data_IF_154179195332
#
_entry.id   IF_154179195332
#
_cell.length_a   1.000
_cell.length_b   1.000
_cell.length_c   1.000
_cell.angle_alpha   90.00
_cell.angle_beta   90.00
_cell.angle_gamma   90.00
#
_symmetry.space_group_name_H-M   'P 1'
#
loop_
_entity.id
_entity.type
_entity.pdbx_description
1 polymer ?
#
# COMPACT_ATOMS: atom_id res chain seq x y z
N UNK A 1 28.96 19.78 30.06
CA UNK A 1 27.32 19.88 29.86
C UNK A 1 26.69 20.06 29.53
N UNK A 2 25.84 19.29 28.61
CA UNK A 2 24.91 19.94 27.35
C UNK A 2 24.33 21.08 27.42
N UNK A 3 24.93 22.28 27.01
CA UNK A 3 23.60 23.45 27.06
C UNK A 3 22.31 22.99 26.03
N UNK A 4 21.45 22.61 26.46
CA UNK A 4 20.10 22.19 25.67
C UNK A 4 19.58 23.78 25.63
N UNK A 5 19.86 24.47 24.59
CA UNK A 5 19.29 26.46 24.29
C UNK A 5 17.51 25.88 24.59
N UNK A 6 16.90 26.28 25.28
CA UNK A 6 15.21 26.56 25.05
C UNK A 6 14.73 26.45 23.29
N UNK A 7 15.51 27.01 22.82
CA UNK A 7 14.68 26.46 21.22
C UNK A 7 14.73 25.12 20.99
N UNK A 8 15.82 24.31 21.28
CA UNK A 8 15.90 22.55 21.40
C UNK A 8 14.78 22.02 21.74
N UNK A 9 14.63 22.38 22.83
CA UNK A 9 13.02 22.39 24.20
C UNK A 9 11.89 22.38 23.52
N UNK A 10 11.82 23.66 22.84
CA UNK A 10 10.50 23.67 21.79
C UNK A 10 10.55 22.92 20.68
N UNK A 11 11.35 22.84 20.09
CA UNK A 11 11.57 22.02 18.95
C UNK A 11 11.27 20.35 18.87
N UNK A 12 11.72 19.83 20.19
CA UNK A 12 11.49 18.17 20.92
C UNK A 12 9.54 18.34 21.25
N UNK A 13 9.47 19.30 21.93
CA UNK A 13 7.89 19.73 22.36
C UNK A 13 7.15 19.58 21.29
N UNK A 14 7.47 20.39 20.19
CA UNK A 14 6.58 20.86 19.02
C UNK A 14 6.38 19.30 18.31
N UNK A 15 7.77 18.37 17.80
CA UNK A 15 7.73 17.65 17.56
C UNK A 15 6.93 16.17 18.06
N UNK A 16 7.17 16.01 19.36
CA UNK A 16 6.61 14.89 19.90
C UNK A 16 5.02 15.58 19.82
N UNK A 17 4.72 16.75 20.22
CA UNK A 17 2.94 16.41 20.03
C UNK A 17 2.38 16.11 18.48
N UNK A 18 3.34 16.85 17.42
CA UNK A 18 2.87 16.95 16.30
C UNK A 18 2.86 15.23 15.83
N UNK A 19 3.70 14.77 16.56
CA UNK A 19 4.30 13.04 16.46
C UNK A 19 2.49 12.19 17.12
N UNK A 20 2.51 12.96 17.94
CA UNK A 20 0.97 12.61 18.98
C UNK A 20 -0.25 12.84 18.40
N UNK A 21 -0.06 13.94 18.07
CA UNK A 21 -1.17 14.31 16.50
C UNK A 21 -1.47 13.63 15.67
N UNK A 22 -0.85 13.58 15.05
CA UNK A 22 -0.72 12.37 13.69
C UNK A 22 -1.00 10.85 14.25
N UNK A 23 -0.32 10.39 15.21
CA UNK A 23 -1.27 8.54 15.50
C UNK A 23 -2.24 8.82 16.00
N UNK A 24 -2.76 10.28 17.13
CA UNK A 24 -4.17 10.49 17.37
C UNK A 24 -4.95 10.37 16.01
N UNK A 25 -4.93 11.12 15.19
CA UNK A 25 -5.63 11.50 14.48
C UNK A 25 -5.60 10.97 12.62
N UNK A 26 -4.84 9.40 13.05
CA UNK A 26 -4.59 8.61 12.01
C UNK A 26 -5.46 8.22 11.05
N UNK A 27 -7.15 7.49 11.98
CA UNK A 27 -8.21 7.04 10.90
C UNK A 27 -8.37 8.56 10.35
N UNK A 28 -8.20 9.64 10.94
CA UNK A 28 -9.32 10.76 10.23
C UNK A 28 -8.06 11.08 9.42
N UNK A 29 -7.12 11.54 8.80
CA UNK A 29 -6.25 11.46 8.08
C UNK A 29 -6.19 10.79 6.88
N UNK A 30 -6.28 9.59 6.84
CA UNK A 30 -6.67 8.65 5.61
C UNK A 30 -7.30 9.66 4.29
N UNK A 31 -8.17 9.87 4.65
CA UNK A 31 -9.08 10.26 3.19
C UNK A 31 -8.48 12.04 2.98
N UNK A 32 -7.56 13.05 3.34
CA UNK A 32 -6.94 13.17 3.13
C UNK A 32 -5.26 13.58 2.13
N UNK A 33 -4.81 12.23 3.06
CA UNK A 33 -3.65 11.88 2.37
C UNK A 33 -3.78 11.12 1.43
N UNK A 34 -4.64 10.61 1.16
CA UNK A 34 -5.10 9.98 -0.15
C UNK A 34 -5.74 11.22 -1.46
N UNK A 35 -6.18 11.61 -0.76
CA UNK A 35 -6.70 12.90 -1.49
C UNK A 35 -5.44 13.69 -2.07
N UNK A 36 -4.18 13.94 -1.30
CA UNK A 36 -3.12 14.73 -1.53
C UNK A 36 -2.53 13.81 -2.47
N UNK A 37 -1.85 12.13 -2.40
CA UNK A 37 -1.22 11.49 -2.86
C UNK A 37 -2.39 11.40 -4.69
N UNK A 38 -3.37 11.45 -4.60
CA UNK A 38 -4.09 11.44 -5.82
C UNK A 38 -4.08 12.95 -6.62
N UNK A 39 -4.20 14.14 -5.91
CA UNK A 39 -3.35 15.34 -6.35
C UNK A 39 -1.64 15.10 -6.84
N UNK A 40 -0.83 15.04 -5.96
CA UNK A 40 0.34 14.92 -6.51
C UNK A 40 0.55 13.97 -8.13
N UNK A 41 -0.63 12.55 -7.72
CA UNK A 41 0.19 11.41 -8.99
C UNK A 41 -0.78 11.95 -10.30
N UNK A 42 -2.26 12.94 -10.61
CA UNK A 42 -2.99 13.44 -10.74
C UNK A 42 -2.30 14.60 -11.92
N UNK A 43 -1.13 15.31 -10.80
CA UNK A 43 -1.03 16.51 -11.64
C UNK A 43 -0.79 16.44 -13.25
N UNK A 44 0.56 15.53 -13.59
CA UNK A 44 1.29 15.69 -14.69
C UNK A 44 0.15 15.54 -15.86
N UNK A 45 -1.33 14.45 -15.72
CA UNK A 45 -2.29 14.63 -16.44
C UNK A 45 -2.99 15.85 -16.59
N UNK A 46 -3.42 16.75 -15.54
CA UNK A 46 -3.72 17.81 -15.20
C UNK A 46 -3.04 19.07 -16.73
N UNK A 47 -1.79 18.72 -16.00
CA UNK A 47 -0.78 19.89 -17.18
C UNK A 47 -1.04 19.23 -17.85
N UNK A 48 -1.18 18.09 -19.17
CA UNK A 48 -1.49 17.70 -20.28
C UNK A 48 -2.81 18.01 -20.73
N UNK A 49 -3.90 18.30 -20.05
CA UNK A 49 -5.13 18.23 -20.67
C UNK A 49 -5.05 20.51 -20.38
N UNK A 50 -4.39 20.99 -20.01
CA UNK A 50 -4.04 22.82 -19.60
C UNK A 50 -3.52 22.77 -21.50
N UNK A 51 -2.18 22.05 -21.21
CA UNK A 51 -1.50 21.93 -22.78
C UNK A 51 -2.63 21.85 -23.97
N UNK A 52 -3.48 20.90 -23.73
CA UNK A 52 -4.84 21.03 -24.89
C UNK A 52 -5.49 22.42 -24.59
N UNK A 53 -5.33 23.60 -23.78
CA UNK A 53 -5.90 24.12 -23.80
C UNK A 53 -7.32 24.63 -23.12
N UNK A 54 -7.45 23.32 -22.18
CA UNK A 54 -8.54 23.27 -20.95
C UNK A 54 -8.07 24.09 -20.30
N UNK A 55 -9.07 24.82 -19.09
CA UNK A 55 -8.85 25.70 -17.72
C UNK A 55 -8.22 25.26 -16.63
N UNK A 56 -7.13 25.29 -16.22
CA UNK A 56 -6.86 24.12 -14.67
C UNK A 56 -7.95 23.43 -13.97
N UNK A 57 -8.68 24.38 -13.78
CA UNK A 57 -9.94 24.08 -12.89
C UNK A 57 -11.04 22.86 -13.70
N UNK A 58 -11.16 23.19 -14.47
CA UNK A 58 -11.74 22.08 -15.85
C UNK A 58 -11.10 20.99 -15.52
N UNK A 59 -9.66 21.07 -16.22
CA UNK A 59 -8.74 19.33 -15.88
C UNK A 59 -8.87 19.18 -14.66
N UNK A 60 -8.85 19.43 -13.86
CA UNK A 60 -8.75 19.37 -12.22
C UNK A 60 -10.41 18.57 -11.80
N UNK A 61 -11.25 19.03 -12.04
CA UNK A 61 -12.21 18.59 -12.15
C UNK A 61 -12.57 17.29 -12.93
N UNK A 62 -12.16 17.62 -14.00
CA UNK A 62 -12.29 16.45 -14.66
C UNK A 62 -11.79 14.87 -14.53
N UNK A 63 -10.66 14.85 -14.39
CA UNK A 63 -9.78 14.55 -13.92
C UNK A 63 -10.26 13.62 -12.53
N UNK A 64 -10.31 14.08 -11.96
CA UNK A 64 -10.63 13.55 -10.30
C UNK A 64 -12.23 13.30 -10.47
N UNK A 65 -13.43 13.85 -11.45
CA UNK A 65 -14.37 13.41 -11.43
C UNK A 65 -14.11 11.75 -12.08
N UNK A 66 -13.41 11.15 -13.20
CA UNK A 66 -13.22 9.80 -13.82
C UNK A 66 -12.27 9.28 -13.26
N UNK A 67 -11.27 9.62 -12.42
CA UNK A 67 -10.46 8.57 -11.60
C UNK A 67 -11.66 8.43 -10.03
N UNK A 68 -12.16 9.20 -9.60
CA UNK A 68 -13.02 8.97 -8.25
C UNK A 68 -14.31 7.90 -8.91
N UNK A 69 -15.07 8.51 -10.03
CA UNK A 69 -16.02 7.65 -10.40
C UNK A 69 -15.77 5.70 -10.78
N UNK A 70 -14.73 6.03 -11.19
CA UNK A 70 -13.65 4.56 -11.50
C UNK A 70 -13.07 4.02 -10.21
N UNK A 71 -12.90 4.29 -9.08
CA UNK A 71 -12.92 3.96 -7.82
C UNK A 71 -14.13 3.40 -7.17
N UNK A 72 -14.63 4.60 -7.14
CA UNK A 72 -16.25 4.18 -7.10
C UNK A 72 -16.74 2.65 -7.49
N UNK A 73 -16.85 2.78 -8.75
CA UNK A 73 -16.76 1.81 -9.86
C UNK A 73 -16.62 0.16 -8.96
N UNK A 74 -15.25 0.43 -9.06
CA UNK A 74 -14.16 -0.68 -8.59
C UNK A 74 -15.12 -0.90 -6.88
N UNK A 75 -15.05 -0.04 -5.84
CA UNK A 75 -15.30 -0.12 -4.91
C UNK A 75 -17.07 -1.16 -4.57
N UNK A 76 -17.64 -0.30 -5.52
CA UNK A 76 -19.16 -0.73 -5.47
C UNK A 76 -19.19 -2.26 -6.05
N UNK A 77 -19.01 -2.15 -6.92
CA UNK A 77 -18.86 -4.10 -7.38
C UNK A 77 -18.07 -5.18 -6.62
N UNK A 78 -16.05 -4.10 -6.66
CA UNK A 78 -15.30 -5.14 -6.05
C UNK A 78 -15.89 -5.76 -4.68
N UNK A 79 -16.10 -4.86 -3.91
CA UNK A 79 -16.16 -4.90 -2.45
C UNK A 79 -17.42 -5.86 -1.68
N UNK A 80 -18.83 -5.70 -2.36
CA UNK A 80 -20.01 -6.70 -2.43
C UNK A 80 -19.17 -8.11 -3.13
N UNK A 81 -18.78 -8.03 -3.86
CA UNK A 81 -18.00 -9.76 -4.81
C UNK A 81 -16.98 -10.35 -3.39
N UNK A 82 -16.26 -9.55 -3.43
CA UNK A 82 -15.14 -9.82 -1.80
C UNK A 82 -15.85 -10.35 -0.90
N UNK A 83 -16.68 -9.34 -0.04
CA UNK A 83 -17.47 -9.97 1.07
C UNK A 83 -18.29 -11.32 0.64
N UNK A 84 -19.00 -11.62 -0.14
CA UNK A 84 -19.51 -12.74 -0.14
C UNK A 84 -18.25 -13.68 -0.32
N UNK A 85 -17.16 -13.58 -1.44
CA UNK A 85 -16.19 -14.54 -1.17
C UNK A 85 -15.83 -15.37 0.34
N UNK A 86 -15.63 -14.19 1.11
CA UNK A 86 -15.20 -14.25 2.58
C UNK A 86 -16.19 -14.76 3.01
N UNK A 87 -17.42 -14.67 2.97
CA UNK A 87 -18.65 -15.38 3.62
C UNK A 87 -18.68 -16.82 3.54
N UNK A 88 -18.43 -16.82 2.04
CA UNK A 88 -18.23 -18.20 1.42
C UNK A 88 -16.98 -19.38 2.26
N UNK A 89 -16.07 -18.68 2.26
CA UNK A 89 -14.71 -19.32 2.76
C UNK A 89 -15.26 -19.83 4.65
N UNK A 90 -15.94 -18.34 4.70
CA UNK A 90 -15.99 -18.50 6.14
C UNK A 90 -16.81 -19.77 6.63
N UNK A 91 -17.90 -19.74 5.99
CA UNK A 91 -18.73 -20.74 5.74
C UNK A 91 -18.95 -22.18 5.56
N UNK A 92 -17.64 -22.37 4.79
CA UNK A 92 -17.15 -23.32 4.00
C UNK A 92 -15.87 -24.19 4.82
N UNK A 93 -15.34 -23.24 5.89
CA UNK A 93 -14.10 -23.44 6.50
C UNK A 93 -14.02 -25.08 7.64
N UNK A 94 -15.76 -25.06 8.55
CA UNK A 94 -15.90 -26.03 9.17
C UNK A 94 -15.71 -27.28 8.42
N UNK A 95 -16.04 -27.35 7.24
CA UNK A 95 -16.31 -28.42 6.29
C UNK A 95 -15.33 -28.87 5.96
N UNK A 96 -13.83 -27.96 5.72
CA UNK A 96 -12.08 -27.94 5.57
C UNK A 96 -11.76 -28.81 7.10
N UNK A 97 -11.78 -28.50 7.68
CA UNK A 97 -11.70 -28.67 9.08
C UNK A 97 -11.71 -30.57 9.08
N UNK A 98 -12.80 -30.77 8.80
CA UNK A 98 -13.14 -32.21 8.90
C UNK A 98 -13.03 -32.92 7.93
N UNK A 99 -12.81 -32.32 6.70
CA UNK A 99 -12.01 -33.12 5.93
C UNK A 99 -10.43 -33.67 6.03
N UNK A 100 -9.54 -32.56 6.06
CA UNK A 100 -8.31 -32.70 7.15
C UNK A 100 -8.41 -33.52 7.74
N UNK A 101 -9.26 -33.81 8.84
CA UNK A 101 -9.07 -34.70 10.08
C UNK A 101 -9.44 -35.93 9.56
N UNK A 102 -10.28 -36.26 8.80
CA UNK A 102 -10.80 -37.76 8.18
C UNK A 102 -9.64 -38.11 7.12
N UNK A 103 -9.05 -37.17 6.46
CA UNK A 103 -8.25 -37.30 5.45
C UNK A 103 -6.71 -37.73 6.49
N UNK A 104 -6.41 -37.19 8.11
CA UNK A 104 -5.50 -37.84 8.57
C UNK A 104 -5.66 -38.86 9.24
N UNK A 105 -6.43 -39.35 9.67
CA UNK A 105 -7.37 -40.69 9.91
C UNK A 105 -7.44 -41.55 9.03
N UNK A 106 -7.40 -41.27 7.73
CA UNK A 106 -7.42 -42.46 6.64
C UNK A 106 -5.85 -43.04 6.45
N UNK A 107 -4.86 -41.91 7.05
CA UNK A 107 -3.11 -42.02 6.88
C UNK A 107 -2.88 -42.96 7.77
N UNK A 108 -3.23 -43.23 9.36
CA UNK A 108 -3.01 -43.91 10.36
C UNK A 108 -2.01 -42.67 10.99
N UNK A 109 -2.67 -41.40 10.75
CA UNK A 109 -1.54 -40.55 11.30
C UNK A 109 -2.01 -40.21 13.07
N UNK A 110 -1.17 -40.06 13.76
CA UNK A 110 -1.53 -40.30 15.51
C UNK A 110 -2.65 -39.54 16.09
N UNK A 111 -3.62 -39.88 16.93
CA UNK A 111 -5.16 -39.19 17.25
C UNK A 111 -4.52 -37.83 17.91
N UNK A 112 -3.55 -37.76 18.35
CA UNK A 112 -3.10 -36.16 18.98
C UNK A 112 -3.05 -35.04 17.82
N UNK A 113 -2.86 -35.57 16.74
CA UNK A 113 -2.72 -34.47 15.64
C UNK A 113 -4.01 -34.11 15.02
N UNK A 114 -4.74 -35.22 15.00
CA UNK A 114 -6.12 -34.30 15.13
C UNK A 114 -6.94 -33.76 15.78
N UNK A 115 -6.63 -33.51 17.43
CA UNK A 115 -6.82 -32.77 18.53
C UNK A 115 -6.43 -31.60 18.32
N UNK A 116 -5.25 -31.46 17.32
CA UNK A 116 -4.24 -30.17 17.34
C UNK A 116 -4.89 -29.22 15.88
N UNK A 117 -5.46 -30.05 14.94
CA UNK A 117 -6.01 -29.62 14.02
C UNK A 117 -7.65 -29.40 14.14
N UNK A 118 -7.89 -29.91 14.90
CA UNK A 118 -9.47 -29.00 15.60
C UNK A 118 -9.29 -27.67 16.31
N UNK A 119 -8.55 -28.05 17.13
CA UNK A 119 -8.09 -26.59 18.07
C UNK A 119 -7.57 -25.45 17.25
N UNK A 120 -6.80 -25.61 15.87
CA UNK A 120 -6.21 -24.56 15.18
C UNK A 120 -7.16 -24.06 14.41
N UNK A 121 -8.35 -25.30 13.77
CA UNK A 121 -9.09 -24.74 13.16
C UNK A 121 -10.28 -24.00 14.06
N UNK A 122 -10.88 -23.99 14.79
CA UNK A 122 -11.51 -23.45 16.02
C UNK A 122 -10.80 -22.21 16.50
N UNK A 123 -9.55 -21.57 16.28
CA UNK A 123 -8.67 -20.56 16.67
C UNK A 123 -8.81 -19.54 15.46
N UNK A 124 -8.81 -20.51 14.23
CA UNK A 124 -9.03 -19.80 12.99
C UNK A 124 -9.87 -19.25 12.40
N UNK A 125 -10.99 -19.96 12.63
CA UNK A 125 -12.45 -19.86 12.45
C UNK A 125 -13.17 -18.96 13.44
N UNK A 126 -12.71 -19.01 14.57
CA UNK A 126 -12.61 -17.65 15.73
C UNK A 126 -12.51 -16.34 15.52
N UNK A 127 -11.32 -16.34 14.68
CA UNK A 127 -9.96 -15.64 14.63
C UNK A 127 -10.71 -14.94 12.86
N UNK A 128 -10.86 -15.69 12.12
CA UNK A 128 -11.80 -15.42 10.86
C UNK A 128 -12.78 -14.44 10.66
N UNK A 129 -13.85 -14.97 11.78
CA UNK A 129 -15.50 -14.32 12.63
C UNK A 129 -15.16 -13.29 12.83
N UNK A 130 -13.75 -12.98 14.06
CA UNK A 130 -13.94 -11.37 14.45
C UNK A 130 -13.48 -11.17 13.40
N UNK A 131 -12.17 -11.24 13.14
CA UNK A 131 -11.68 -10.22 12.02
C UNK A 131 -12.70 -9.44 11.01
N UNK A 132 -13.55 -10.37 10.60
CA UNK A 132 -14.50 -10.22 9.38
C UNK A 132 -15.61 -9.45 9.97
N UNK A 133 -16.34 -9.51 11.23
CA UNK A 133 -17.13 -8.67 11.95
C UNK A 133 -16.35 -7.01 12.19
N UNK A 134 -15.38 -7.34 12.91
CA UNK A 134 -14.96 -6.16 13.20
C UNK A 134 -14.26 -5.51 11.94
N UNK A 135 -14.28 -5.89 10.68
CA UNK A 135 -13.88 -5.44 9.11
C UNK A 135 -15.53 -4.90 8.64
N UNK A 136 -16.46 -5.62 9.11
CA UNK A 136 -17.38 -5.33 8.63
C UNK A 136 -18.38 -3.95 9.27
N UNK A 137 -18.19 -4.00 10.95
CA UNK A 137 -18.38 -3.28 12.19
C UNK A 137 -17.79 -1.92 12.29
N UNK A 138 -16.37 -2.27 11.78
CA UNK A 138 -15.54 -1.14 12.66
C UNK A 138 -14.94 -0.77 11.14
N UNK A 139 -14.72 -1.17 10.22
CA UNK A 139 -13.34 -0.49 9.38
C UNK A 139 -14.50 0.01 8.31
N UNK A 140 -15.81 -0.30 7.95
CA UNK A 140 -16.56 0.26 7.02
C UNK A 140 -17.66 0.91 7.95
N UNK A 141 -17.02 1.39 9.15
CA UNK A 141 -18.24 2.54 9.58
C UNK A 141 -19.14 3.70 8.46
N UNK A 142 -20.39 3.32 7.84
CA UNK A 142 -21.08 4.36 6.52
C UNK A 142 -20.48 5.73 6.53
N UNK A 143 -19.66 5.97 7.61
CA UNK A 143 -18.88 7.52 7.99
C UNK A 143 -17.54 7.44 7.48
N UNK A 144 -17.27 6.52 7.71
CA UNK A 144 -15.58 6.52 7.32
C UNK A 144 -15.90 6.48 5.51
N UNK A 145 -16.74 5.59 5.21
CA UNK A 145 -16.76 5.28 3.98
C UNK A 145 -17.02 6.72 2.79
N UNK A 146 -17.83 7.02 3.70
CA UNK A 146 -18.80 8.76 2.93
C UNK A 146 -17.72 9.23 3.44
N UNK A 147 -16.39 9.44 4.35
CA UNK A 147 -15.80 10.48 4.36
C UNK A 147 -14.74 9.92 3.85
N UNK A 148 -14.05 8.75 3.11
CA UNK A 148 -13.54 8.68 2.11
C UNK A 148 -13.70 8.80 0.65
N UNK A 149 -15.05 8.71 0.25
CA UNK A 149 -15.97 8.86 -0.94
C UNK A 149 -15.83 10.46 -1.35
N UNK A 150 -16.38 11.07 -0.11
CA UNK A 150 -16.38 12.62 -0.34
C UNK A 150 -15.30 13.44 -0.22
N UNK A 151 -14.54 13.13 1.01
CA UNK A 151 -13.38 14.07 1.56
C UNK A 151 -12.01 13.58 0.70
N UNK A 152 -12.05 12.69 0.27
CA UNK A 152 -10.73 12.48 -0.86
C UNK A 152 -10.80 13.54 -2.23
N UNK A 153 -11.42 13.15 -2.74
CA UNK A 153 -11.82 13.51 -4.16
C UNK A 153 -12.16 15.36 -3.91
N UNK A 154 -12.95 15.81 -2.72
CA UNK A 154 -12.54 17.25 -2.47
C UNK A 154 -11.15 17.83 -2.18
N UNK A 155 -10.69 17.07 -1.23
CA UNK A 155 -8.56 17.72 -1.12
C UNK A 155 -8.11 17.03 -2.19
N UNK A 156 -8.46 16.20 -2.83
CA UNK A 156 -7.63 16.23 -4.76
C UNK A 156 -7.97 17.15 -5.68
N UNK A 157 -9.03 17.48 -5.72
CA UNK A 157 -9.32 18.98 -6.81
C UNK A 157 -8.81 20.16 -5.91
N UNK A 158 -8.81 20.25 -4.83
CA UNK A 158 -8.15 21.54 -4.10
C UNK A 158 -6.65 21.85 -4.33
N UNK A 159 -6.19 20.42 -4.10
CA UNK A 159 -4.84 20.35 -4.17
C UNK A 159 -4.36 20.22 -5.38
N UNK A 160 -4.70 20.00 -6.40
CA UNK A 160 -4.10 19.91 -7.47
C UNK A 160 -4.68 20.86 -8.27
N UNK A 161 -5.97 21.98 -7.98
CA UNK A 161 -5.87 22.82 -8.64
C UNK A 161 -4.63 23.96 -8.45
N UNK A 162 -4.66 24.04 -6.88
CA UNK A 162 -3.89 25.00 -6.07
C UNK A 162 -2.16 24.25 -5.63
N UNK A 163 -2.19 23.57 -6.71
CA UNK A 163 -0.72 22.64 -6.47
C UNK A 163 0.52 23.60 -7.10
N UNK A 164 1.02 24.42 -7.93
CA UNK A 164 1.58 24.96 -8.25
C UNK A 164 1.69 26.38 -7.47
N UNK A 165 0.98 26.99 -7.19
CA UNK A 165 0.86 28.36 -6.32
C UNK A 165 1.36 27.86 -4.73
N UNK A 166 0.93 26.36 -4.43
CA UNK A 166 1.35 26.01 -3.38
C UNK A 166 3.03 25.74 -3.10
N UNK A 167 3.28 25.10 -4.25
CA UNK A 167 4.55 25.06 -4.77
C UNK A 167 5.93 26.31 -4.56
N UNK A 168 5.51 27.55 -5.04
CA UNK A 168 5.57 28.56 -5.49
C UNK A 168 5.86 29.45 -3.63
N UNK A 169 4.75 29.47 -3.06
CA UNK A 169 5.05 29.51 -1.91
C UNK A 169 5.50 28.94 -0.58
N UNK A 170 5.82 27.50 -1.31
CA UNK A 170 6.86 27.27 -0.54
C UNK A 170 8.31 27.90 -0.86
N UNK A 171 8.37 27.78 -2.03
CA UNK A 171 9.54 28.46 -2.68
C UNK A 171 10.21 29.73 -2.51
N UNK A 172 8.80 30.48 -2.39
CA UNK A 172 9.42 32.48 -1.71
C UNK A 172 9.54 32.37 -0.30
N UNK A 173 9.52 31.13 0.61
CA UNK A 173 9.61 31.14 2.16
C UNK A 173 11.21 30.76 2.55
N UNK A 174 12.02 30.29 1.21
CA UNK A 174 13.10 29.38 1.51
C UNK A 174 14.34 30.60 1.89
N UNK A 175 15.25 30.18 2.70
CA UNK A 175 15.85 31.40 3.01
C UNK A 175 16.86 31.46 2.21
N UNK A 176 17.43 32.51 1.74
CA UNK A 176 18.65 32.78 0.18
C UNK A 176 19.79 31.70 0.33
N UNK A 177 20.28 31.78 2.01
CA UNK A 177 21.85 30.52 1.77
C UNK A 177 21.43 28.99 1.52
N UNK A 178 20.15 28.97 1.58
CA UNK A 178 20.01 27.15 1.52
C UNK A 178 19.48 26.63 0.16
N UNK A 179 18.65 27.75 -0.37
CA UNK A 179 17.95 27.45 -1.65
C UNK A 179 17.34 26.72 -2.60
N UNK A 180 18.91 26.34 -3.31
CA UNK A 180 19.88 25.61 -3.67
C UNK A 180 19.82 24.23 -3.30
N UNK A 181 20.64 23.99 -2.29
CA UNK A 181 20.43 22.52 -1.49
C UNK A 181 19.00 22.58 -1.41
N UNK A 182 17.95 22.83 -0.47
CA UNK A 182 16.43 22.45 -0.74
C UNK A 182 15.67 22.37 -2.10
N UNK A 183 16.18 23.46 -3.00
CA UNK A 183 15.57 22.50 -4.21
C UNK A 183 15.94 21.61 -5.03
N UNK A 184 16.88 21.44 -4.65
CA UNK A 184 18.04 20.49 -5.11
C UNK A 184 17.34 19.21 -4.42
N UNK A 185 16.81 19.13 -2.94
CA UNK A 185 16.48 17.54 -2.27
C UNK A 185 15.02 17.51 -2.83
N UNK A 186 14.37 18.74 -2.76
CA UNK A 186 13.24 18.50 -3.20
C UNK A 186 12.87 17.73 -4.80
N UNK A 187 13.83 18.15 -5.27
CA UNK A 187 13.70 17.78 -6.93
C UNK A 187 14.44 15.96 -6.73
N UNK A 188 15.09 15.40 -6.07
CA UNK A 188 15.05 13.96 -5.72
C UNK A 188 14.03 13.18 -5.24
N UNK A 189 13.70 13.94 -4.30
CA UNK A 189 12.72 13.83 -3.49
C UNK A 189 11.25 13.36 -4.46
N UNK A 190 11.14 14.27 -5.20
CA UNK A 190 9.78 14.41 -6.73
C UNK A 190 10.04 13.34 -7.69
N UNK A 191 11.33 13.33 -8.09
CA UNK A 191 11.73 12.33 -8.87
C UNK A 191 11.93 10.99 -8.33
N UNK A 192 11.84 10.70 -6.98
CA UNK A 192 12.14 9.65 -6.14
C UNK A 192 10.67 8.62 -6.18
N UNK A 193 10.01 9.60 -5.76
CA UNK A 193 8.36 9.58 -5.34
C UNK A 193 7.52 9.59 -6.78
N UNK A 194 7.39 9.96 -7.91
CA UNK A 194 6.71 10.13 -9.04
C UNK A 194 6.85 8.85 -9.89
N UNK A 195 8.50 8.78 -9.85
CA UNK A 195 9.38 7.01 -10.60
C UNK A 195 8.75 6.01 -9.98
N UNK A 196 8.14 6.42 -8.54
CA UNK A 196 7.93 5.34 -7.60
C UNK A 196 6.64 4.60 -7.64
N UNK A 197 5.45 5.62 -8.21
CA UNK A 197 4.10 5.69 -7.95
C UNK A 197 4.05 5.71 -9.48
N UNK A 198 4.38 5.76 -11.00
CA UNK A 198 4.49 5.22 -12.14
C UNK A 198 4.79 4.02 -12.40
N UNK A 199 5.75 3.47 -11.67
CA UNK A 199 6.34 2.17 -11.75
C UNK A 199 5.45 0.91 -10.60
N UNK A 200 5.10 1.87 -10.05
CA UNK A 200 4.05 0.92 -9.16
C UNK A 200 2.58 0.64 -9.19
N UNK A 201 1.93 1.53 -10.34
CA UNK A 201 0.66 1.47 -10.80
C UNK A 201 1.04 0.40 -11.76
N UNK A 202 2.16 0.60 -12.53
CA UNK A 202 2.30 -0.38 -13.93
C UNK A 202 3.03 -1.72 -13.13
N UNK A 203 3.72 -2.20 -11.93
CA UNK A 203 3.74 -3.10 -11.22
C UNK A 203 2.44 -4.06 -10.77
N UNK A 204 1.10 -2.98 -10.37
CA UNK A 204 0.08 -3.35 -9.88
C UNK A 204 -0.78 -3.79 -10.94
N UNK A 205 -0.80 -3.13 -11.97
CA UNK A 205 -1.82 -3.57 -13.22
C UNK A 205 -0.88 -5.17 -13.74
N UNK A 206 0.02 -5.13 -14.45
CA UNK A 206 0.49 -6.24 -14.59
C UNK A 206 0.44 -7.34 -13.51
N UNK A 207 0.73 -7.16 -12.28
CA UNK A 207 0.19 -7.99 -11.33
C UNK A 207 -1.23 -8.78 -11.12
N UNK A 208 -2.38 -7.46 -11.65
CA UNK A 208 -3.51 -8.08 -11.84
C UNK A 208 -3.61 -9.14 -12.84
N UNK A 209 -3.11 -8.56 -13.78
CA UNK A 209 -3.21 -9.18 -14.87
C UNK A 209 -2.81 -10.75 -15.32
N UNK A 210 -1.33 -10.88 -14.62
CA UNK A 210 -0.88 -12.03 -14.38
C UNK A 210 -1.81 -12.65 -13.92
N UNK A 211 -2.32 -12.43 -12.74
CA UNK A 211 -2.98 -13.00 -11.27
C UNK A 211 -4.77 -13.41 -11.88
N UNK A 212 -5.31 -12.30 -12.42
CA UNK A 212 -6.63 -12.66 -13.04
C UNK A 212 -6.43 -13.73 -13.86
N UNK A 213 -5.36 -14.10 -15.29
CA UNK A 213 -5.03 -14.36 -16.45
C UNK A 213 -5.01 -16.06 -15.74
N UNK A 214 -3.98 -16.18 -14.87
CA UNK A 214 -3.67 -17.41 -14.48
C UNK A 214 -4.49 -18.12 -13.28
N UNK A 215 -5.64 -17.25 -12.37
CA UNK A 215 -6.37 -18.05 -11.98
C UNK A 215 -7.65 -18.38 -13.05
N UNK A 216 -8.16 -17.98 -14.02
CA UNK A 216 -8.68 -17.90 -14.97
C UNK A 216 -8.54 -19.64 -15.55
N UNK A 217 -7.05 -19.48 -15.80
CA UNK A 217 -6.89 -20.62 -16.91
C UNK A 217 -6.75 -21.74 -15.68
N UNK A 218 -6.39 -21.53 -14.42
CA UNK A 218 -6.84 -22.77 -13.15
C UNK A 218 -8.04 -23.07 -13.64
N UNK A 219 -9.49 -22.03 -13.80
CA UNK A 219 -10.50 -22.44 -13.65
C UNK A 219 -10.95 -22.29 -12.20
N UNK A 220 -10.63 -21.59 -11.84
CA UNK A 220 -11.15 -20.47 -10.27
C UNK A 220 -12.17 -20.15 -10.17
N UNK A 221 -13.28 -20.28 -9.49
CA UNK A 221 -14.41 -18.95 -9.71
C UNK A 221 -14.21 -17.98 -8.96
N UNK A 222 -14.57 -16.98 -9.84
CA UNK A 222 -13.99 -15.64 -9.10
C UNK A 222 -12.84 -15.11 -9.07
N UNK A 223 -11.80 -16.38 -9.72
CA UNK A 223 -10.15 -15.83 -10.25
C UNK A 223 -10.03 -14.53 -10.76
N UNK A 224 -10.52 -14.27 -11.72
CA UNK A 224 -10.40 -12.45 -12.21
C UNK A 224 -10.79 -11.86 -11.52
N UNK A 225 -11.38 -11.62 -10.45
CA UNK A 225 -12.02 -10.41 -9.51
C UNK A 225 -11.01 -10.65 -8.25
N UNK A 226 -10.40 -11.47 -8.00
CA UNK A 226 -9.57 -12.27 -6.98
C UNK A 226 -8.00 -11.26 -7.74
N UNK A 227 -7.76 -12.11 -8.60
CA UNK A 227 -6.63 -11.59 -9.49
C UNK A 227 -6.24 -9.82 -9.33
N UNK A 228 -7.32 -9.40 -10.12
CA UNK A 228 -7.57 -8.30 -10.31
C UNK A 228 -7.53 -7.03 -8.64
N UNK A 229 -7.99 -7.79 -7.67
CA UNK A 229 -7.69 -6.76 -6.22
C UNK A 229 -6.42 -7.17 -5.43
N UNK A 230 -6.17 -8.92 -6.05
CA UNK A 230 -5.09 -8.78 -5.20
C UNK A 230 -3.65 -8.01 -6.19
N UNK A 231 -3.64 -7.72 -7.41
CA UNK A 231 -3.07 -6.82 -8.28
C UNK A 231 -2.98 -5.36 -7.31
N UNK A 232 -4.28 -4.61 -7.37
CA UNK A 232 -4.52 -3.59 -7.05
C UNK A 232 -4.00 -3.61 -5.36
N UNK A 233 -3.86 -4.29 -4.26
CA UNK A 233 -3.10 -4.70 -2.99
C UNK A 233 -1.80 -4.79 -3.41
N UNK A 234 -0.92 -4.72 -4.76
CA UNK A 234 0.17 -4.98 -4.10
C UNK A 234 0.74 -3.76 -4.50
N UNK A 235 -0.39 -2.69 -4.51
CA UNK A 235 0.46 -1.35 -4.19
C UNK A 235 1.74 -1.31 -2.96
N UNK A 236 1.27 -1.91 -1.73
CA UNK A 236 1.61 -2.38 -0.86
C UNK A 236 2.40 -3.54 -1.28
N UNK A 237 4.04 -3.94 -1.46
CA UNK A 237 4.77 -4.93 -1.30
C UNK A 237 4.37 -5.76 -0.62
N UNK A 238 4.31 -7.33 -1.40
CA UNK A 238 4.32 -8.52 -0.77
C UNK A 238 2.67 -8.24 -0.07
N UNK A 239 1.96 -7.67 0.63
CA UNK A 239 0.79 -8.15 1.15
C UNK A 239 -0.61 -8.28 -0.04
N UNK A 240 -0.60 -8.04 -1.37
CA UNK A 240 -1.16 -8.43 -2.21
C UNK A 240 -1.06 -9.55 -2.35
N UNK A 241 0.08 -10.38 -2.97
CA UNK A 241 0.20 -11.22 -3.21
C UNK A 241 -0.24 -12.84 -2.27
N UNK A 242 0.34 -12.03 -0.77
CA UNK A 242 0.03 -13.02 0.58
C UNK A 242 -1.87 -13.03 0.27
N UNK A 243 -2.34 -11.96 0.33
CA UNK A 243 -3.92 -11.42 0.36
C UNK A 243 -4.60 -12.37 -0.70
N UNK A 244 -3.74 -12.30 -2.00
CA UNK A 244 -4.71 -12.84 -3.14
C UNK A 244 -4.53 -14.50 -3.04
N UNK A 245 -3.38 -14.95 -2.78
CA UNK A 245 -2.74 -16.08 -2.14
C UNK A 245 -3.68 -16.73 -1.34
N UNK A 246 -3.67 -16.41 -0.29
CA UNK A 246 -5.13 -16.87 0.73
C UNK A 246 -6.46 -16.99 0.19
N UNK A 247 -7.03 -15.83 -0.34
CA UNK A 247 -8.12 -15.75 -0.78
C UNK A 247 -8.61 -17.03 -1.67
N UNK A 248 -7.18 -16.88 -2.72
CA UNK A 248 -7.76 -17.80 -4.37
C UNK A 248 -7.38 -19.14 -3.59
N UNK A 249 -6.49 -19.54 -2.60
CA UNK A 249 -6.29 -20.80 -2.43
C UNK A 249 -7.67 -21.08 -0.99
N UNK A 250 -8.20 -20.36 -0.58
CA UNK A 250 -9.17 -20.85 0.32
C UNK A 250 -10.54 -20.96 -0.74
N UNK A 251 -10.90 -20.12 -2.08
CA UNK A 251 -11.48 -20.49 -3.36
C UNK A 251 -11.37 -21.87 -3.71
N UNK A 252 -9.92 -22.28 -3.54
CA UNK A 252 -9.39 -23.10 -4.30
C UNK A 252 -9.81 -24.99 -3.50
N UNK A 253 -10.25 -24.37 -2.27
CA UNK A 253 -10.79 -25.75 -1.40
C UNK A 253 -11.88 -26.04 -0.99
N UNK A 254 -12.23 -24.75 -1.78
CA UNK A 254 -13.90 -25.09 -1.71
C UNK A 254 -14.45 -25.29 -3.36
N UNK A 255 -13.86 -24.73 -3.80
CA UNK A 255 -14.17 -25.42 -5.40
C UNK A 255 -13.80 -26.97 -5.90
N UNK A 256 -12.62 -27.06 -6.08
CA UNK A 256 -11.62 -28.49 -6.10
C UNK A 256 -11.37 -29.35 -4.88
N UNK A 257 -11.94 -29.03 -3.36
CA UNK A 257 -11.28 -30.16 -2.54
C UNK A 257 -10.14 -29.88 -2.25
N UNK A 258 -8.90 -31.03 -1.48
CA UNK A 258 -8.08 -31.42 -1.64
C UNK A 258 -7.04 -31.89 -2.86
N UNK A 259 -7.72 -31.45 -4.30
CA UNK A 259 -7.12 -31.86 -5.28
C UNK A 259 -5.56 -30.82 -5.24
N UNK A 260 -4.53 -31.14 -4.71
CA UNK A 260 -2.98 -30.85 -4.58
C UNK A 260 -2.45 -30.60 -6.16
N UNK A 261 -3.47 -31.02 -7.52
CA UNK A 261 -2.62 -29.95 -8.53
C UNK A 261 -3.32 -29.55 -8.73
N UNK A 262 -4.59 -28.86 -8.73
CA UNK A 262 -5.53 -27.61 -9.01
C UNK A 262 -4.85 -26.36 -7.84
N UNK A 263 -4.67 -26.95 -6.58
CA UNK A 263 -4.04 -26.20 -5.19
C UNK A 263 -2.68 -25.69 -5.57
N UNK A 264 -1.38 -26.25 -5.65
CA UNK A 264 -0.47 -26.17 -6.77
C UNK A 264 -0.48 -25.49 -8.03
N UNK A 265 -1.34 -25.37 -8.94
CA UNK A 265 -1.48 -24.80 -9.84
C UNK A 265 -1.66 -23.11 -8.97
N UNK A 266 -2.81 -22.88 -8.54
CA UNK A 266 -3.06 -21.98 -7.70
C UNK A 266 -1.78 -20.89 -6.93
N UNK A 267 -0.93 -22.07 -6.14
CA UNK A 267 0.40 -21.79 -5.43
C UNK A 267 0.89 -21.22 -6.86
N UNK A 268 1.56 -21.95 -7.46
CA UNK A 268 2.08 -21.55 -9.06
C UNK A 268 1.90 -19.95 -9.66
N UNK A 269 0.29 -19.93 -10.02
CA UNK A 269 -0.11 -18.60 -10.49
C UNK A 269 0.78 -17.78 -9.78
N UNK A 270 0.64 -17.64 -7.90
CA UNK A 270 1.26 -16.11 -7.38
C UNK A 270 3.03 -16.36 -7.33
N UNK A 271 3.76 -17.63 -7.25
CA UNK A 271 5.11 -17.53 -7.03
C UNK A 271 4.93 -17.19 -8.74
N UNK A 272 5.00 -17.16 -9.79
CA UNK A 272 5.21 -16.72 -10.94
C UNK A 272 4.88 -15.26 -10.47
N UNK A 273 3.88 -14.66 -10.62
CA UNK A 273 3.83 -13.40 -9.96
C UNK A 273 4.71 -12.75 -9.42
N UNK A 274 4.94 -13.41 -8.55
CA UNK A 274 5.94 -12.86 -7.60
C UNK A 274 7.15 -12.81 -8.03
N UNK A 275 7.81 -13.50 -8.49
CA UNK A 275 9.14 -13.98 -9.33
C UNK A 275 9.23 -13.01 -10.02
N UNK A 276 8.22 -12.42 -11.18
CA UNK A 276 8.06 -11.69 -12.11
C UNK A 276 8.24 -9.84 -11.44
N UNK A 277 7.38 -9.88 -10.42
CA UNK A 277 7.60 -8.44 -9.39
C UNK A 277 9.21 -8.17 -9.15
N UNK A 278 9.79 -9.52 -8.53
CA UNK A 278 10.88 -8.98 -7.90
C UNK A 278 12.41 -8.75 -9.01
N UNK A 279 11.96 -10.04 -10.02
CA UNK A 279 13.36 -10.09 -10.96
C UNK A 279 12.86 -9.26 -12.63
N UNK A 280 11.76 -8.63 -12.47
CA UNK A 280 11.32 -8.15 -14.08
C UNK A 280 10.81 -6.41 -14.15
N UNK A 281 10.01 -7.26 -13.38
CA UNK A 281 8.40 -5.82 -13.03
C UNK A 281 9.17 -4.52 -12.37
N UNK A 282 9.66 -5.21 -10.87
CA UNK A 282 10.64 -4.02 -10.11
C UNK A 282 11.50 -3.39 -10.64
N UNK A 283 12.55 -3.92 -11.03
CA UNK A 283 13.74 -3.28 -11.47
C UNK A 283 13.60 -2.36 -12.38
N UNK A 284 12.53 -3.11 -13.89
CA UNK A 284 12.31 -2.05 -14.91
C UNK A 284 11.39 -0.83 -14.71
N UNK A 285 10.51 -1.37 -13.78
CA UNK A 285 9.46 -0.25 -13.73
C UNK A 285 9.57 0.79 -12.71
N UNK A 286 9.92 0.34 -11.24
CA UNK A 286 10.23 0.83 -10.57
C UNK A 286 12.10 1.54 -10.03
N UNK A 287 12.73 0.60 -10.69
CA UNK A 287 13.99 0.43 -10.86
C UNK A 287 14.88 1.39 -9.97
N UNK A 288 16.34 1.47 -9.66
CA UNK A 288 17.07 2.36 -8.54
C UNK A 288 16.71 3.35 -8.42
N UNK A 289 15.08 3.87 -8.39
CA UNK A 289 14.76 5.30 -7.98
C UNK A 289 14.53 5.53 -6.37
N UNK A 290 14.45 4.64 -5.65
CA UNK A 290 13.77 3.98 -4.52
C UNK A 290 15.57 4.06 -3.78
N UNK A 291 16.09 3.24 -4.41
CA UNK A 291 17.75 3.22 -4.00
C UNK A 291 17.52 2.68 -2.23
N UNK A 292 16.56 1.64 -1.70
CA UNK A 292 16.40 1.01 -0.65
C UNK A 292 16.79 -0.32 -0.79
N UNK A 293 17.48 -0.70 0.18
CA UNK A 293 17.62 -2.64 0.37
C UNK A 293 16.20 -3.35 0.78
N UNK A 294 15.58 -4.29 0.40
CA UNK A 294 14.67 -4.74 0.86
C UNK A 294 14.40 -4.83 2.46
N UNK A 295 15.51 -4.75 2.73
CA UNK A 295 15.00 -5.08 4.59
C UNK A 295 14.55 -3.72 5.26
N UNK A 296 15.15 -3.07 4.56
CA UNK A 296 14.48 -1.28 5.10
C UNK A 296 13.20 -1.13 4.28
N UNK A 297 12.68 -1.55 3.15
CA UNK A 297 11.36 -1.48 2.92
C UNK A 297 10.00 -2.28 3.78
N UNK A 298 10.65 -4.16 4.25
CA UNK A 298 10.09 -4.79 5.62
C UNK A 298 10.11 -3.65 6.81
N UNK A 299 10.84 -3.38 6.72
CA UNK A 299 11.33 -2.28 8.61
C UNK A 299 10.00 -1.20 8.24
N UNK A 300 9.91 -0.72 7.13
CA UNK A 300 9.51 0.62 6.99
C UNK A 300 7.78 -0.15 6.88
N UNK A 301 7.24 -1.20 5.98
CA UNK A 301 5.93 -1.54 6.21
C UNK A 301 5.42 -1.83 7.76
N UNK A 302 6.68 -2.68 8.41
CA UNK A 302 6.54 -2.97 9.83
C UNK A 302 6.10 -1.75 10.61
N UNK A 303 7.10 -1.08 10.74
CA UNK A 303 6.79 0.34 11.73
C UNK A 303 6.00 1.34 11.09
N UNK A 304 5.72 1.57 10.30
CA UNK A 304 4.67 2.35 9.81
C UNK A 304 3.14 1.87 9.79
N UNK A 305 3.17 0.39 9.31
CA UNK A 305 1.90 -0.17 9.77
C UNK A 305 1.48 -0.37 11.41
N UNK A 306 2.72 -0.30 12.33
CA UNK A 306 2.16 -0.41 13.72
C UNK A 306 2.04 0.96 14.01
N UNK A 307 2.15 1.98 13.58
CA UNK A 307 2.01 3.68 14.01
C UNK A 307 1.11 3.97 13.41
N UNK A 308 0.20 3.80 12.29
CA UNK A 308 -0.47 4.14 11.57
C UNK A 308 -1.50 3.43 10.84
N UNK A 309 -1.24 1.86 11.21
CA UNK A 309 -2.39 1.27 10.69
C UNK A 309 -2.18 1.23 9.27
N UNK A 310 -3.61 0.76 7.92
CA UNK A 310 -3.27 1.07 6.87
C UNK A 310 -3.16 1.79 6.34
N UNK A 311 -3.15 3.56 6.78
CA UNK A 311 -2.22 4.53 6.25
C UNK A 311 -0.97 4.58 6.77
N UNK A 312 -0.32 4.08 7.22
CA UNK A 312 1.10 3.97 7.23
C UNK A 312 1.86 2.30 6.36
N UNK A 313 0.85 1.45 6.38
CA UNK A 313 1.21 0.60 5.27
C UNK A 313 1.57 1.14 4.05
N UNK A 314 0.16 1.89 3.18
CA UNK A 314 0.55 2.74 2.31
C UNK A 314 1.21 3.64 1.40
N UNK A 315 1.82 4.16 2.84
CA UNK A 315 2.86 5.22 2.99
C UNK A 315 4.23 4.77 3.11
N UNK A 316 4.47 3.96 3.24
CA UNK A 316 5.63 2.95 4.04
C UNK A 316 6.70 3.17 3.04
N UNK A 317 6.63 2.97 2.27
CA UNK A 317 7.31 3.11 0.50
C UNK A 317 8.07 4.45 0.33
N UNK A 318 6.80 5.16 0.48
CA UNK A 318 7.02 6.48 0.01
C UNK A 318 8.18 7.28 0.94
N UNK A 319 7.56 6.60 2.52
CA UNK A 319 8.39 7.42 3.25
C UNK A 319 9.58 7.20 3.79
N UNK A 320 9.66 5.85 3.24
CA UNK A 320 11.15 5.75 3.41
C UNK A 320 12.12 6.07 2.45
N UNK A 321 11.61 6.24 1.08
CA UNK A 321 11.97 6.60 0.27
C UNK A 321 12.38 8.27 0.28
N UNK A 322 11.61 8.84 1.15
CA UNK A 322 11.78 10.96 1.64
C UNK A 322 13.46 10.34 2.53
N UNK A 323 13.13 9.70 3.30
CA UNK A 323 14.15 9.42 4.34
C UNK A 323 15.40 8.72 4.02
N UNK A 324 15.33 7.85 2.98
CA UNK A 324 16.16 7.21 1.77
C UNK A 324 17.16 8.92 1.43
N UNK A 325 16.41 9.46 0.34
CA UNK A 325 17.04 10.96 0.29
C UNK A 325 17.57 11.67 1.43
N UNK A 326 16.79 11.96 2.57
CA UNK A 326 17.29 12.77 3.38
C UNK A 326 18.78 11.93 3.86
N UNK A 327 18.61 10.68 4.50
CA UNK A 327 20.17 10.48 4.95
C UNK A 327 20.94 10.35 4.12
N UNK A 328 20.76 10.02 2.75
CA UNK A 328 22.10 10.14 1.93
C UNK A 328 22.68 11.18 1.74
N UNK A 329 22.10 12.43 1.46
CA UNK A 329 22.53 13.75 1.66
C UNK A 329 23.02 14.42 3.22
N UNK A 330 22.81 14.00 4.19
CA UNK A 330 23.03 13.47 5.16
C UNK A 330 24.71 13.30 5.55
N UNK A 331 24.83 11.62 4.90
CA UNK A 331 25.66 11.25 5.04
C UNK A 331 26.96 11.98 3.86
N UNK A 332 26.71 12.63 3.00
CA UNK A 332 27.32 13.46 1.86
C UNK A 332 28.02 14.65 2.82
N UNK A 333 27.05 15.15 3.13
CA UNK A 333 27.95 16.68 4.46
C UNK A 333 28.91 16.04 5.26
N UNK A 334 28.50 15.03 6.10
CA UNK A 334 29.44 14.29 6.94
C UNK A 334 30.77 13.85 6.56
N UNK A 335 30.87 13.10 5.47
CA UNK A 335 31.69 12.74 4.83
C UNK A 335 32.41 13.69 4.05
N UNK A 336 31.91 14.67 3.52
CA UNK A 336 32.90 16.12 2.93
C UNK A 336 33.35 16.63 4.25
N UNK A 337 32.61 16.64 5.01
CA UNK A 337 33.23 17.61 6.38
C UNK A 337 34.48 16.82 6.61
N UNK A 338 34.40 15.47 7.30
CA UNK A 338 35.18 14.72 7.42
C UNK A 338 36.75 14.79 6.66
N UNK A 339 36.53 14.66 5.70
CA UNK A 339 37.64 14.49 4.34
C UNK A 339 38.26 16.14 4.64
N UNK A 340 37.68 16.68 4.54
CA UNK A 340 38.20 18.22 4.68
C UNK A 340 38.92 18.70 6.34
N UNK A 341 38.41 17.70 6.93
CA UNK A 341 39.42 17.87 8.30
C UNK A 341 40.75 17.01 7.72
N UNK A 342 40.33 16.06 7.49
CA UNK A 342 41.61 14.86 7.22
C UNK A 342 42.21 15.54 6.70
N UNK A 343 42.36 16.49 5.40
CA UNK A 343 43.63 16.84 4.55
C UNK A 343 44.11 18.63 5.29
N UNK A 344 43.29 18.67 6.76
CA UNK A 344 44.12 19.73 7.00
C UNK A 344 44.82 19.88 8.50
N UNK A 345 44.33 18.93 9.29
CA UNK A 345 45.34 18.37 10.18
C UNK A 345 46.70 17.39 9.65
#
# INVERSE_FOLDING_TARGET
>A
MIQIRLSHLFTIIGLSVALYLLTALSEIMLPFVLGFALAYFLDPLADRLEGLGMRRSLATLTITFIVGLALLAALAFGLPVLAQQITLIIAALPGYISDVQNWMLAQNLVKGQSELVAGMGETLLSGLQSTASSMLLSGLSFINLLALIFITPIVAIYMLNDWDRMVARIDDILPDEQIDVIRNLARQIDETLSGFARGQILVCLSLGAIYAIGLSLVGLDGGVIVGVFAGLISFIPYVGAAFGMVLAGALGLGQFGFDFAALGMIAAVFFIGQFFEGNILTPRLVGDRVKLHPVWIIFALLAMGSLFGFLGLLLAVPLAAIIGVLVRYGLTLYMRDYVNRSKNG
#
